data_IF_843438144123
#
_entry.id   IF_843438144123
#
_cell.length_a   1.000
_cell.length_b   1.000
_cell.length_c   1.000
_cell.angle_alpha   90.00
_cell.angle_beta   90.00
_cell.angle_gamma   90.00
#
_symmetry.space_group_name_H-M   'P 1'
#
loop_
_entity.id
_entity.type
_entity.pdbx_description
1 polymer ?
#
# COMPACT_ATOMS: atom_id res chain seq x y z
N UNK A 1 -3.17 -5.23 5.70
CA UNK A 1 -3.94 -4.48 6.78
C UNK A 1 -5.64 -5.03 6.64
N UNK A 2 -5.73 -6.76 7.41
CA UNK A 2 -6.98 -6.89 7.70
C UNK A 2 -7.29 -8.01 6.68
N UNK A 3 -6.27 -8.18 5.39
CA UNK A 3 -6.81 -8.59 4.28
C UNK A 3 -7.14 -8.18 3.20
N UNK A 4 -7.06 -6.85 3.37
CA UNK A 4 -7.43 -5.69 2.49
C UNK A 4 -6.07 -5.19 1.64
N UNK A 5 -6.37 -5.09 -0.08
CA UNK A 5 -5.19 -5.19 -0.93
C UNK A 5 -5.00 -3.52 -1.09
N UNK A 6 -4.05 -3.13 -1.00
CA UNK A 6 -4.06 -1.29 -1.47
C UNK A 6 -3.14 -1.50 -3.05
N UNK A 7 -3.34 -0.45 -3.65
CA UNK A 7 -2.37 -0.13 -5.02
C UNK A 7 -1.47 1.19 -4.12
N UNK A 8 -0.16 1.21 -4.04
CA UNK A 8 0.67 2.54 -4.08
C UNK A 8 0.61 3.04 -5.05
N UNK A 9 0.46 4.44 -5.11
CA UNK A 9 0.03 5.40 -6.21
C UNK A 9 1.25 6.54 -6.23
N UNK A 10 1.64 6.66 -5.16
CA UNK A 10 2.87 7.63 -4.84
C UNK A 10 3.59 6.86 -3.64
N UNK A 11 5.13 7.38 -3.20
CA UNK A 11 5.69 6.62 -2.69
C UNK A 11 6.64 8.53 -1.64
N UNK A 12 6.52 9.56 -1.17
CA UNK A 12 6.82 10.68 -1.10
C UNK A 12 7.91 10.61 0.44
N UNK A 13 8.82 10.86 0.80
CA UNK A 13 9.98 11.27 1.56
C UNK A 13 9.54 10.61 3.33
N UNK A 14 8.30 10.87 3.15
CA UNK A 14 7.80 10.66 4.79
C UNK A 14 6.41 9.95 4.75
N UNK A 15 6.08 9.49 3.27
CA UNK A 15 4.52 8.98 3.43
C UNK A 15 4.35 8.20 2.47
N UNK A 16 3.39 7.74 2.38
CA UNK A 16 3.07 6.78 0.99
C UNK A 16 1.19 6.75 0.57
N UNK A 17 1.22 7.18 -0.42
CA UNK A 17 -0.42 7.10 -0.59
C UNK A 17 -0.43 5.92 -1.53
N UNK A 18 -1.98 5.52 -1.40
CA UNK A 18 -2.30 4.60 -1.60
C UNK A 18 -3.71 4.48 -1.97
N UNK A 19 -4.48 3.46 -3.06
CA UNK A 19 -5.79 3.07 -2.97
C UNK A 19 -6.24 2.30 -2.73
N UNK A 20 -7.30 2.57 -1.92
CA UNK A 20 -8.18 1.10 -1.60
C UNK A 20 -9.67 0.96 -2.40
N UNK A 21 -9.39 -0.92 -2.48
CA UNK A 21 -11.01 -1.00 -3.49
C UNK A 21 -12.04 -0.28 -2.20
N UNK A 22 -13.52 -0.11 -3.11
CA UNK A 22 -14.54 0.76 -2.46
C UNK A 22 -14.15 2.21 -1.67
N UNK A 23 -12.92 3.12 -1.78
CA UNK A 23 -13.20 3.84 -1.35
C UNK A 23 -12.59 4.98 -2.30
N UNK A 24 -13.12 6.11 -2.60
CA UNK A 24 -13.28 6.91 -3.65
C UNK A 24 -12.23 7.89 -3.51
N UNK A 25 -11.06 7.74 -2.81
CA UNK A 25 -10.03 8.86 -2.03
C UNK A 25 -8.65 8.24 -2.16
N UNK A 26 -7.67 9.04 -2.06
CA UNK A 26 -6.35 8.34 -1.94
C UNK A 26 -6.12 8.35 -0.09
N UNK A 27 -5.58 7.08 0.12
CA UNK A 27 -5.19 7.05 1.62
C UNK A 27 -3.91 7.67 1.70
N UNK A 28 -3.31 7.77 2.91
CA UNK A 28 -1.67 8.35 3.34
C UNK A 28 -1.75 7.62 4.66
N UNK A 29 -0.26 7.04 4.89
CA UNK A 29 0.34 6.52 6.21
C UNK A 29 1.46 6.80 5.64
N UNK A 30 2.23 7.16 6.72
CA UNK A 30 3.13 7.46 7.54
C UNK A 30 4.61 6.02 7.24
N UNK A 31 5.56 6.86 6.24
CA UNK A 31 6.35 5.51 5.69
C UNK A 31 6.77 4.32 7.12
N UNK A 32 6.86 5.00 8.19
CA UNK A 32 7.48 4.44 9.01
C UNK A 32 6.41 2.98 9.66
N UNK A 33 5.57 2.99 9.18
CA UNK A 33 4.52 2.34 9.31
C UNK A 33 4.11 1.53 8.81
N UNK A 34 3.93 1.59 7.55
CA UNK A 34 3.94 1.06 6.47
C UNK A 34 3.80 -0.18 6.33
N UNK A 35 4.97 -0.52 5.95
CA UNK A 35 5.86 -1.96 6.10
C UNK A 35 5.20 -2.73 6.60
N UNK A 36 5.30 -2.37 8.61
CA UNK A 36 4.77 -3.25 9.03
C UNK A 36 3.43 -3.84 8.93
N UNK A 37 2.43 -2.93 7.78
CA UNK A 37 1.38 -3.06 8.18
C UNK A 37 0.78 -3.54 6.71
N UNK A 38 1.34 -3.62 5.36
CA UNK A 38 1.48 -4.41 4.46
C UNK A 38 2.63 -4.83 4.17
N UNK A 39 2.48 -6.30 3.27
CA UNK A 39 3.46 -6.80 3.09
C UNK A 39 3.21 -6.96 1.18
N UNK A 40 4.46 -7.25 0.29
CA UNK A 40 4.33 -7.02 -1.05
C UNK A 40 2.94 -8.21 -0.96
N UNK A 41 2.36 -7.48 -2.70
CA UNK A 41 1.67 -9.37 -2.68
C UNK A 41 2.73 -9.99 -3.23
N UNK A 42 3.35 -11.75 -3.18
CA UNK A 42 3.81 -12.49 -3.63
C UNK A 42 4.02 -12.41 -5.17
N UNK A 43 4.96 -11.69 -5.35
CA UNK A 43 4.97 -11.60 -7.11
C UNK A 43 5.42 -13.52 -7.57
N UNK A 44 4.46 -13.64 -7.94
CA UNK A 44 4.53 -15.35 -8.87
C UNK A 44 5.46 -14.76 -9.93
N UNK A 45 6.43 -14.94 -9.42
CA UNK A 45 7.94 -15.21 -10.33
C UNK A 45 7.70 -15.79 -11.73
N UNK A 46 7.05 -15.82 -12.83
CA UNK A 46 7.22 -16.75 -14.00
C UNK A 46 8.56 -16.44 -14.23
N UNK A 47 8.92 -17.54 -14.15
CA UNK A 47 10.38 -17.98 -15.07
C UNK A 47 9.84 -18.22 -16.52
#
# INVERSE_FOLDING_TARGET
DHGALVTVTSVEETRVVFMRDGYPHPCMRPMYNFPGKFKPEPREETE
#
